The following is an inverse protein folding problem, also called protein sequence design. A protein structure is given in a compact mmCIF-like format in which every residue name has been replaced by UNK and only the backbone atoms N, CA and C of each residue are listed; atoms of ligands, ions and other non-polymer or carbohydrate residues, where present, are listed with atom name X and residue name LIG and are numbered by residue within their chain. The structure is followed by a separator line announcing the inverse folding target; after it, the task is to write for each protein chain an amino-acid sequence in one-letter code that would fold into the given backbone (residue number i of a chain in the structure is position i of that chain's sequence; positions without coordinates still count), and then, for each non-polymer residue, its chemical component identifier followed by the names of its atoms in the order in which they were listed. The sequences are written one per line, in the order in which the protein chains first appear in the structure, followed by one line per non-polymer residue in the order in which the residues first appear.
data_IF_397456761385
#
_entry.id   IF_397456761385
#
_cell.length_a   1.000
_cell.length_b   1.000
_cell.length_c   1.000
_cell.angle_alpha   90.00
_cell.angle_beta   90.00
_cell.angle_gamma   90.00
#
_symmetry.space_group_name_H-M   'P 1'
#
loop_
_entity.id
_entity.type
_entity.pdbx_description
1 polymer ?
#
# COMPACT_ATOMS: atom_id res chain seq x y z
N UNK A 1 -35.32 44.91 -63.93
CA UNK A 1 -34.22 43.87 -63.63
C UNK A 1 -33.25 44.03 -63.56
N UNK A 2 -32.58 44.81 -62.54
CA UNK A 2 -31.12 45.06 -62.10
C UNK A 2 -30.99 45.09 -60.63
N UNK A 3 -31.98 44.54 -59.88
CA UNK A 3 -31.03 43.76 -58.44
C UNK A 3 -31.46 42.34 -58.14
N UNK A 4 -31.15 41.70 -59.07
CA UNK A 4 -31.56 40.46 -58.95
C UNK A 4 -29.85 39.61 -59.13
N UNK A 5 -28.71 40.83 -59.39
CA UNK A 5 -27.55 39.45 -59.92
C UNK A 5 -26.50 40.54 -58.69
N UNK A 6 -26.67 40.86 -57.80
CA UNK A 6 -25.87 41.58 -56.65
C UNK A 6 -26.36 40.51 -54.95
N UNK A 7 -26.86 38.86 -55.14
CA UNK A 7 -26.75 38.00 -53.97
C UNK A 7 -25.71 36.90 -54.39
N UNK A 8 -25.60 36.81 -55.63
CA UNK A 8 -24.55 35.53 -55.67
C UNK A 8 -23.61 35.71 -55.54
N UNK A 9 -22.99 36.97 -55.59
CA UNK A 9 -21.25 37.31 -55.18
C UNK A 9 -20.90 37.11 -53.86
N UNK A 10 -21.67 36.77 -53.01
CA UNK A 10 -21.11 36.92 -51.76
C UNK A 10 -21.00 35.56 -51.18
N UNK A 11 -21.57 34.53 -51.37
CA UNK A 11 -21.63 33.32 -50.85
C UNK A 11 -20.19 31.73 -51.45
N UNK A 12 -19.44 33.05 -52.44
CA UNK A 12 -18.42 31.82 -53.17
C UNK A 12 -16.56 32.71 -52.70
N UNK A 13 -17.10 33.14 -51.45
CA UNK A 13 -15.07 33.68 -50.52
C UNK A 13 -15.74 33.53 -49.47
N UNK A 14 -16.04 32.42 -48.71
CA UNK A 14 -15.66 31.97 -47.32
C UNK A 14 -15.77 30.23 -47.12
N UNK A 15 -15.09 29.69 -48.08
CA UNK A 15 -14.75 28.17 -48.20
C UNK A 15 -12.90 28.07 -48.42
N UNK A 16 -12.22 29.23 -48.10
CA UNK A 16 -10.83 29.03 -48.10
C UNK A 16 -10.38 29.61 -46.90
N UNK A 17 -10.73 29.07 -45.61
CA UNK A 17 -9.61 29.48 -44.45
C UNK A 17 -10.27 28.50 -43.37
N UNK A 18 -9.79 26.86 -43.35
CA UNK A 18 -9.77 26.40 -42.05
C UNK A 18 -9.25 25.41 -42.22
N UNK A 19 -8.07 25.10 -42.69
CA UNK A 19 -6.40 24.39 -42.03
C UNK A 19 -6.61 24.55 -41.33
N UNK A 20 -6.48 24.28 -40.05
CA UNK A 20 -6.04 24.57 -38.60
C UNK A 20 -6.42 23.79 -37.56
N UNK A 21 -6.81 22.37 -37.34
CA UNK A 21 -6.34 21.31 -36.60
C UNK A 21 -6.12 19.90 -36.54
N UNK A 22 -4.56 19.87 -36.73
CA UNK A 22 -4.50 18.36 -36.75
C UNK A 22 -5.23 17.51 -35.23
N UNK A 23 -5.57 16.74 -35.74
CA UNK A 23 -5.75 15.85 -34.25
C UNK A 23 -4.81 15.30 -34.05
N UNK A 24 -4.09 15.25 -33.13
CA UNK A 24 -2.99 14.37 -32.76
C UNK A 24 -3.59 13.49 -32.88
N UNK A 25 -3.74 11.92 -33.97
CA UNK A 25 -3.48 11.00 -33.61
C UNK A 25 -2.98 10.11 -32.78
N UNK A 26 -3.27 10.60 -31.71
CA UNK A 26 -2.91 9.47 -30.22
C UNK A 26 -2.97 8.14 -30.72
N UNK A 27 -1.95 7.30 -31.53
CA UNK A 27 -1.52 5.90 -32.10
C UNK A 27 -2.02 5.72 -30.55
N UNK A 28 -3.19 4.74 -30.67
CA UNK A 28 -3.35 3.96 -28.65
C UNK A 28 -2.76 2.70 -29.43
N UNK A 29 -1.65 2.57 -28.92
CA UNK A 29 -0.76 1.63 -29.04
C UNK A 29 -1.53 0.16 -28.15
N UNK A 30 -2.44 -0.89 -29.23
CA UNK A 30 -2.64 -1.41 -28.63
C UNK A 30 -1.82 -2.33 -28.08
N UNK A 31 -1.89 -2.50 -26.59
CA UNK A 31 -0.95 -3.50 -25.90
C UNK A 31 -0.85 -4.98 -26.58
N UNK A 32 0.19 -5.45 -27.24
CA UNK A 32 0.72 -6.68 -27.70
C UNK A 32 0.15 -7.21 -26.29
N UNK A 33 -0.89 -8.38 -26.35
CA UNK A 33 -0.46 -9.53 -24.85
C UNK A 33 0.96 -10.10 -25.00
N UNK A 34 1.83 -9.99 -25.74
CA UNK A 34 3.03 -10.82 -25.59
C UNK A 34 3.96 -10.31 -24.57
N UNK A 35 3.55 -9.80 -23.62
CA UNK A 35 4.56 -9.60 -22.24
C UNK A 35 5.77 -9.47 -21.78
N UNK A 36 6.34 -8.65 -23.15
CA UNK A 36 7.88 -8.17 -22.88
C UNK A 36 7.73 -6.94 -21.97
N UNK A 37 8.41 -8.04 -20.41
CA UNK A 37 8.32 -6.70 -18.88
C UNK A 37 9.54 -6.53 -19.60
N UNK A 38 9.87 -5.12 -18.74
CA UNK A 38 11.32 -4.35 -19.34
C UNK A 38 11.71 -5.39 -17.99
N UNK A 39 13.08 -5.45 -17.84
CA UNK A 39 13.92 -5.76 -16.37
C UNK A 39 13.95 -5.03 -15.37
N UNK A 40 13.31 -3.62 -15.64
CA UNK A 40 13.34 -2.35 -14.95
C UNK A 40 11.46 -2.23 -15.02
N UNK A 41 10.45 -2.24 -14.23
CA UNK A 41 9.22 -1.52 -14.13
C UNK A 41 9.29 -0.59 -13.61
N UNK A 42 9.70 0.57 -13.61
CA UNK A 42 9.89 1.86 -12.49
C UNK A 42 8.71 2.72 -12.57
N UNK A 43 7.71 2.98 -12.01
CA UNK A 43 6.32 3.97 -11.86
C UNK A 43 7.01 5.30 -10.76
N UNK A 44 6.88 6.38 -11.42
CA UNK A 44 7.19 7.56 -10.71
C UNK A 44 5.75 8.19 -10.42
N UNK A 45 5.47 8.29 -9.13
CA UNK A 45 4.16 9.20 -8.86
C UNK A 45 4.31 10.38 -7.85
N UNK A 46 3.69 11.21 -8.77
CA UNK A 46 3.69 12.76 -7.75
C UNK A 46 3.08 12.90 -6.65
N UNK A 47 3.19 12.56 -5.83
CA UNK A 47 2.41 12.79 -4.51
C UNK A 47 2.39 13.96 -4.26
N UNK A 48 0.94 14.82 -3.54
CA UNK A 48 0.85 16.52 -3.31
C UNK A 48 1.42 16.79 -2.23
N UNK A 49 1.45 15.78 -1.24
CA UNK A 49 2.77 15.85 0.10
C UNK A 49 2.29 13.86 0.78
N UNK A 50 4.06 14.02 1.37
CA UNK A 50 4.36 13.02 1.68
C UNK A 50 3.48 12.41 2.80
N UNK A 51 3.46 11.22 2.95
CA UNK A 51 2.98 10.45 4.71
C UNK A 51 3.23 11.09 5.65
N UNK A 52 2.63 11.46 6.58
CA UNK A 52 2.44 12.04 7.78
C UNK A 52 3.61 11.40 8.69
N UNK A 53 3.24 9.53 8.27
CA UNK A 53 4.04 8.77 9.24
C UNK A 53 3.74 7.67 8.23
N UNK A 54 5.19 6.69 8.12
CA UNK A 54 5.21 5.31 8.01
C UNK A 54 4.63 4.39 8.85
N UNK A 55 3.90 4.64 10.03
CA UNK A 55 3.45 4.13 10.99
C UNK A 55 1.73 4.01 11.29
N UNK A 56 1.77 3.10 10.49
CA UNK A 56 -0.20 2.70 10.02
C UNK A 56 -0.85 2.88 11.54
N UNK A 57 0.00 2.71 12.48
CA UNK A 57 -0.88 3.09 13.92
C UNK A 57 -0.95 4.44 13.91
N UNK A 58 -0.62 5.65 13.62
CA UNK A 58 -0.40 6.56 13.51
C UNK A 58 -0.52 7.68 12.43
N UNK A 59 -0.41 7.08 11.19
CA UNK A 59 -0.63 7.33 9.85
C UNK A 59 -2.38 7.54 9.64
N UNK A 60 -2.14 9.57 9.59
CA UNK A 60 -3.66 10.15 9.05
C UNK A 60 -4.62 9.82 7.86
N UNK A 61 -3.71 9.54 6.65
CA UNK A 61 -3.76 9.02 5.77
C UNK A 61 -3.60 7.28 5.50
N UNK A 62 -4.40 6.78 5.02
CA UNK A 62 -3.93 5.19 4.38
C UNK A 62 -3.68 5.33 3.08
N UNK A 63 -4.16 5.96 2.36
CA UNK A 63 -4.29 5.96 1.05
C UNK A 63 -2.42 6.18 0.88
N UNK A 64 -1.98 6.69 1.37
CA UNK A 64 -0.37 6.84 1.09
C UNK A 64 0.30 5.60 1.53
N UNK A 65 0.07 4.76 2.68
CA UNK A 65 0.53 3.53 2.90
C UNK A 65 0.18 2.10 2.28
N UNK A 66 -0.76 2.44 1.30
CA UNK A 66 -2.14 1.44 0.26
C UNK A 66 -0.91 0.36 0.06
N UNK A 67 0.01 0.76 -0.41
CA UNK A 67 1.02 0.55 -1.78
C UNK A 67 1.92 -0.68 -1.23
N UNK A 68 2.43 -0.60 0.25
CA UNK A 68 3.16 -0.54 1.06
C UNK A 68 2.53 -1.57 1.74
N UNK A 69 1.70 -1.61 2.16
CA UNK A 69 0.88 -2.78 3.32
C UNK A 69 -0.01 -2.94 2.59
N UNK A 70 -0.87 -4.40 3.81
CA UNK A 70 -1.40 -5.26 3.07
C UNK A 70 -2.43 -5.47 4.51
N UNK A 71 -4.02 -5.40 4.47
CA UNK A 71 -4.43 -6.39 5.08
C UNK A 71 -4.98 -7.63 5.35
N UNK A 72 -5.85 -8.57 5.42
CA UNK A 72 -6.34 -9.73 5.82
C UNK A 72 -7.35 -9.65 4.34
N UNK A 73 -7.74 -8.45 4.40
CA UNK A 73 -8.63 -8.25 2.85
C UNK A 73 -8.33 -6.71 2.14
N UNK A 74 -8.45 -6.46 1.15
CA UNK A 74 -8.21 -5.33 0.44
C UNK A 74 -9.39 -4.57 -0.69
N UNK A 75 -9.75 -3.82 -0.89
CA UNK A 75 -10.36 -2.53 -1.30
C UNK A 75 -9.39 -2.94 -2.98
N UNK A 76 -10.50 -4.31 -3.67
CA UNK A 76 -10.83 -3.99 -5.23
C UNK A 76 -11.41 -3.01 -6.21
N UNK A 77 -11.75 -3.40 -7.42
CA UNK A 77 -12.35 -2.49 -8.23
C UNK A 77 -13.43 -2.10 -7.53
N UNK A 78 -14.52 -1.13 -7.90
CA UNK A 78 -15.52 -0.29 -7.90
C UNK A 78 -15.82 -0.89 -5.94
N UNK A 79 -14.73 -0.90 -5.35
CA UNK A 79 -14.55 -0.99 -4.07
C UNK A 79 -15.25 -2.20 -3.38
N UNK A 80 -15.18 -2.92 -4.45
CA UNK A 80 -15.67 -4.29 -3.96
C UNK A 80 -14.35 -5.47 -2.83
N UNK A 81 -14.98 -5.63 -1.62
CA UNK A 81 -13.74 -6.49 -1.14
C UNK A 81 -13.26 -7.34 -1.49
N UNK A 82 -12.06 -8.08 -1.93
CA UNK A 82 -11.08 -8.94 -2.69
C UNK A 82 -10.26 -9.87 -1.14
N UNK A 83 -9.93 -10.84 -1.48
CA UNK A 83 -8.64 -11.52 -0.42
C UNK A 83 -7.39 -10.66 -0.53
N UNK A 84 -7.01 -10.16 0.84
CA UNK A 84 -5.55 -9.72 1.03
C UNK A 84 -4.54 -10.68 1.53
N UNK A 85 -4.38 -11.05 2.49
CA UNK A 85 -3.34 -11.91 3.27
C UNK A 85 -4.41 -12.99 3.71
N UNK A 86 -5.55 -12.82 3.67
CA UNK A 86 -6.74 -13.93 4.12
C UNK A 86 -6.51 -15.43 2.99
N UNK A 87 -6.44 -16.19 3.01
CA UNK A 87 -6.47 -17.19 1.76
C UNK A 87 -8.31 -17.84 2.71
N UNK A 88 -9.01 -17.67 3.53
CA UNK A 88 -9.73 -18.15 4.46
C UNK A 88 -10.44 -17.59 4.89
N UNK A 89 -11.79 -16.93 5.07
CA UNK A 89 -12.46 -16.94 6.73
C UNK A 89 -13.51 -17.47 6.78
N UNK A 90 -13.77 -17.92 8.00
CA UNK A 90 -14.78 -18.33 8.31
C UNK A 90 -15.48 -17.68 9.82
N UNK A 91 -16.80 -17.48 9.46
CA UNK A 91 -17.94 -16.75 10.21
C UNK A 91 -18.63 -17.53 11.06
N UNK A 92 -18.72 -17.64 12.85
CA UNK A 92 -19.54 -18.35 13.40
C UNK A 92 -21.45 -17.89 13.04
N UNK A 93 -22.16 -18.56 13.53
CA UNK A 93 -23.62 -18.34 13.07
C UNK A 93 -24.02 -16.70 13.61
N UNK A 94 -23.75 -16.54 14.79
CA UNK A 94 -23.95 -14.93 15.43
C UNK A 94 -23.43 -14.09 14.51
N UNK A 95 -22.19 -14.33 13.79
CA UNK A 95 -21.41 -12.59 13.36
C UNK A 95 -20.53 -12.68 14.02
N UNK A 96 -20.23 -13.33 15.43
CA UNK A 96 -19.26 -12.20 16.09
C UNK A 96 -17.58 -13.21 16.20
N UNK A 97 -17.58 -14.29 15.86
CA UNK A 97 -16.22 -15.09 15.78
C UNK A 97 -16.11 -14.99 14.30
N UNK A 98 -14.61 -14.27 13.62
CA UNK A 98 -13.79 -14.54 12.87
C UNK A 98 -12.86 -14.93 12.72
N UNK A 99 -12.76 -16.44 11.92
CA UNK A 99 -11.32 -17.43 11.93
C UNK A 99 -11.00 -16.99 10.46
N UNK A 100 -9.65 -16.34 11.03
CA UNK A 100 -9.07 -16.19 9.20
C UNK A 100 -7.92 -17.26 9.21
N UNK A 101 -7.24 -17.75 7.87
CA UNK A 101 -6.29 -18.40 8.08
C UNK A 101 -5.65 -17.58 6.97
N UNK A 102 -4.53 -16.94 7.38
CA UNK A 102 -3.15 -15.98 6.82
C UNK A 102 -2.61 -17.26 5.38
N UNK A 103 -2.50 -16.83 4.31
CA UNK A 103 -1.73 -17.10 3.32
C UNK A 103 -0.35 -17.95 3.83
N UNK A 104 0.48 -19.53 3.22
CA UNK A 104 1.38 -19.49 4.08
C UNK A 104 2.57 -18.79 3.30
N UNK A 105 2.53 -18.59 1.89
CA UNK A 105 3.42 -17.77 1.68
C UNK A 105 3.62 -16.36 1.47
N UNK A 106 2.28 -15.96 2.81
CA UNK A 106 3.18 -14.43 3.25
C UNK A 106 4.13 -13.81 3.70
N UNK A 107 4.66 -13.02 3.20
CA UNK A 107 5.90 -12.11 3.33
C UNK A 107 6.52 -11.37 3.30
N UNK A 108 7.31 -11.05 4.51
CA UNK A 108 7.64 -9.26 4.84
C UNK A 108 8.44 -9.12 3.68
N UNK A 109 9.17 -7.91 3.03
CA UNK A 109 9.86 -7.71 2.12
C UNK A 109 11.10 -8.03 2.87
N UNK A 110 11.87 -8.55 4.29
CA UNK A 110 12.90 -9.18 4.29
C UNK A 110 12.74 -10.55 4.31
N UNK A 111 11.80 -11.16 3.31
CA UNK A 111 11.69 -12.39 3.38
C UNK A 111 11.35 -13.67 4.71
N UNK A 112 11.04 -13.03 6.11
CA UNK A 112 10.44 -13.53 6.95
C UNK A 112 9.26 -13.60 6.69
N UNK A 113 8.16 -14.61 7.40
CA UNK A 113 6.89 -14.87 7.34
C UNK A 113 6.01 -14.22 7.91
N UNK A 114 5.07 -13.94 7.37
CA UNK A 114 3.71 -12.78 8.05
C UNK A 114 3.11 -14.02 8.70
N UNK A 115 2.69 -13.81 10.13
CA UNK A 115 1.78 -15.13 11.44
C UNK A 115 0.18 -13.94 11.69
N UNK A 116 -0.04 -14.60 12.19
CA UNK A 116 -1.45 -14.24 12.87
C UNK A 116 -0.58 -12.91 14.32
N UNK A 117 0.91 -13.77 14.76
CA UNK A 117 0.99 -12.94 15.93
C UNK A 117 1.36 -11.54 15.48
N UNK A 118 2.05 -11.25 14.27
CA UNK A 118 1.73 -10.01 13.81
C UNK A 118 0.59 -9.12 14.01
N UNK A 119 -0.43 -9.65 13.26
CA UNK A 119 -1.87 -9.03 13.52
C UNK A 119 -2.19 -8.66 15.06
N UNK A 120 -1.89 -10.08 15.90
CA UNK A 120 -2.06 -9.76 17.61
C UNK A 120 -1.29 -8.34 18.15
N UNK A 121 -0.47 -8.28 17.36
CA UNK A 121 0.89 -7.18 18.62
C UNK A 121 0.68 -5.63 17.84
N UNK A 122 0.11 -5.69 16.25
CA UNK A 122 -0.50 -4.75 15.47
C UNK A 122 -1.55 -4.13 16.06
N UNK A 123 -2.54 -4.65 16.13
CA UNK A 123 -3.98 -4.44 17.08
C UNK A 123 -3.72 -3.85 17.81
N UNK A 124 -2.91 -4.55 19.31
CA UNK A 124 -3.12 -4.75 20.62
C UNK A 124 -1.72 -3.13 21.06
N UNK A 125 -0.88 -3.09 20.05
CA UNK A 125 -0.10 -1.43 20.42
C UNK A 125 -0.98 -0.82 19.65
N UNK A 126 -1.89 -0.78 18.44
CA UNK A 126 -2.59 0.58 17.76
C UNK A 126 -3.67 1.17 18.76
N UNK A 127 -4.26 0.45 19.55
CA UNK A 127 -5.32 0.16 20.87
C UNK A 127 -4.97 0.94 22.27
N UNK A 128 -3.68 0.56 22.27
CA UNK A 128 -2.94 0.92 23.81
C UNK A 128 -2.82 2.36 23.67
N UNK A 129 -2.69 2.69 24.70
CA UNK A 129 -3.36 4.17 25.52
C UNK A 129 -2.05 4.94 24.96
N UNK A 130 -0.70 4.40 25.52
CA UNK A 130 0.63 4.57 25.38
C UNK A 130 1.13 4.68 23.95
N UNK A 131 0.33 4.76 23.03
CA UNK A 131 0.54 4.33 21.14
C UNK A 131 -0.02 6.15 21.11
N UNK A 132 -1.09 6.40 21.94
CA UNK A 132 -1.66 7.30 21.28
C UNK A 132 -2.20 7.59 19.22
N UNK A 133 -2.87 6.50 19.52
CA UNK A 133 -3.21 6.30 18.13
C UNK A 133 -4.02 7.00 17.74
N UNK A 134 -4.28 7.99 17.12
CA UNK A 134 -5.55 8.39 15.89
C UNK A 134 -6.49 7.26 15.77
N UNK A 135 -6.17 6.22 15.08
CA UNK A 135 -6.76 4.99 14.94
C UNK A 135 -7.36 4.36 15.78
N UNK A 136 -7.06 3.96 16.77
CA UNK A 136 -7.55 3.19 18.41
C UNK A 136 -9.31 3.10 18.09
N UNK A 137 -9.90 4.29 17.77
CA UNK A 137 -11.35 4.19 17.34
C UNK A 137 -11.57 3.39 16.68
N UNK A 138 -11.12 2.63 15.07
CA UNK A 138 -11.45 2.08 13.81
C UNK A 138 -11.46 0.55 15.16
N UNK A 139 -11.11 0.47 15.89
CA UNK A 139 -11.11 -0.96 16.90
C UNK A 139 -12.23 -1.21 17.53
N UNK A 140 -13.23 -0.26 17.62
CA UNK A 140 -14.49 -0.64 18.29
C UNK A 140 -15.14 -1.62 17.78
N UNK A 141 -16.26 -2.18 18.84
CA UNK A 141 -16.55 -3.28 18.22
C UNK A 141 -16.25 -4.73 18.26
N UNK A 142 -14.79 -4.27 18.66
CA UNK A 142 -13.49 -5.70 18.81
C UNK A 142 -13.97 -6.12 20.31
N UNK A 143 -13.85 -7.59 20.73
CA UNK A 143 -14.14 -7.21 22.20
C UNK A 143 -13.46 -7.14 23.05
N UNK A 144 -13.45 -6.37 23.94
CA UNK A 144 -12.90 -5.47 25.30
C UNK A 144 -12.88 -4.30 24.61
N UNK A 145 -12.75 -3.33 23.49
CA UNK A 145 -11.98 -2.58 22.50
C UNK A 145 -12.59 -0.91 23.33
N UNK A 146 -13.82 -1.17 24.14
CA UNK A 146 -14.11 0.11 24.48
C UNK A 146 -13.56 -0.01 26.07
N UNK A 147 -13.14 -0.83 26.81
CA UNK A 147 -13.07 -1.17 28.07
C UNK A 147 -11.52 -0.56 27.94
N UNK A 148 -10.44 -0.96 26.71
CA UNK A 148 -9.13 -0.73 26.95
C UNK A 148 -9.24 0.88 26.79
N UNK A 149 -9.82 1.37 25.76
CA UNK A 149 -9.64 2.72 25.45
C UNK A 149 -10.15 3.66 26.52
N UNK A 150 -10.94 3.32 27.65
CA UNK A 150 -11.11 3.99 28.58
C UNK A 150 -10.20 3.77 29.66
N UNK A 151 -9.21 3.21 29.51
CA UNK A 151 -8.42 2.36 30.37
C UNK A 151 -8.59 1.39 31.71
N UNK A 152 -10.16 0.78 31.59
CA UNK A 152 -9.72 -0.27 32.25
C UNK A 152 -9.73 -1.64 32.58
N UNK A 153 -9.08 -1.83 30.89
CA UNK A 153 -8.21 -3.54 30.84
C UNK A 153 -7.22 -2.90 29.77
N UNK A 154 -6.33 -3.47 30.35
CA UNK A 154 -4.83 -3.61 29.55
C UNK A 154 -5.29 -3.64 28.20
N UNK A 155 -4.27 -3.59 27.01
CA UNK A 155 -4.11 -3.77 25.75
C UNK A 155 -4.25 -5.10 25.00
N UNK A 156 -3.34 -5.87 26.08
CA UNK A 156 -3.59 -7.73 26.43
C UNK A 156 -4.67 -8.52 25.93
N UNK A 157 -5.73 -7.38 26.88
CA UNK A 157 -7.54 -8.36 26.60
C UNK A 157 -8.25 -7.86 25.10
N UNK A 158 -7.32 -7.18 24.71
CA UNK A 158 -8.59 -7.26 23.35
C UNK A 158 -8.71 -8.54 22.47
N UNK A 159 -9.73 -8.63 21.91
CA UNK A 159 -10.67 -9.66 21.69
C UNK A 159 -9.81 -10.30 20.08
N UNK A 160 -8.29 -10.68 20.37
CA UNK A 160 -7.79 -10.67 18.88
C UNK A 160 -6.82 -11.84 19.62
N UNK A 161 -6.78 -12.95 19.13
CA UNK A 161 -5.61 -13.97 19.34
C UNK A 161 -5.19 -14.81 17.74
N UNK A 162 -3.76 -15.24 18.22
CA UNK A 162 -3.66 -15.71 16.93
C UNK A 162 -3.55 -17.69 17.71
N UNK A 163 -4.43 -18.43 17.22
CA UNK A 163 -4.54 -19.94 17.67
C UNK A 163 -4.00 -20.62 17.29
N UNK A 164 -2.86 -20.25 15.90
CA UNK A 164 -1.36 -20.33 15.29
C UNK A 164 -0.91 -19.78 14.86
N UNK A 165 0.18 -20.16 13.98
CA UNK A 165 1.10 -19.20 12.94
C UNK A 165 0.13 -18.65 11.82
N UNK A 166 -0.83 -19.74 11.02
CA UNK A 166 -1.25 -19.07 10.51
C UNK A 166 -3.24 -18.88 10.68
N UNK A 167 -3.64 -18.77 11.73
CA UNK A 167 -4.93 -18.39 12.29
C UNK A 167 -4.84 -17.50 13.28
N UNK A 168 -5.70 -16.92 12.98
CA UNK A 168 -6.10 -15.57 13.63
C UNK A 168 -8.02 -15.53 14.19
N UNK A 169 -7.63 -15.88 14.87
CA UNK A 169 -9.17 -15.53 15.61
C UNK A 169 -9.63 -14.09 16.09
N UNK A 170 -10.78 -13.51 15.85
CA UNK A 170 -11.26 -12.22 16.22
C UNK A 170 -12.57 -12.01 16.67
N UNK A 171 -12.88 -11.83 17.92
CA UNK A 171 -14.12 -12.35 18.79
C UNK A 171 -14.75 -10.79 18.61
N UNK A 172 -15.61 -10.26 18.40
CA UNK A 172 -16.38 -8.84 18.72
C UNK A 172 -17.38 -9.02 19.60
N UNK A 173 -17.68 -8.19 20.27
CA UNK A 173 -19.37 -7.93 21.12
C UNK A 173 -20.18 -7.92 20.79
N UNK A 174 -20.10 -7.31 19.82
CA UNK A 174 -21.59 -7.67 18.67
C UNK A 174 -21.31 -7.60 17.24
N UNK A 175 -22.50 -8.39 16.32
CA UNK A 175 -22.21 -8.67 14.72
C UNK A 175 -21.93 -6.84 14.13
N UNK A 176 -20.82 -6.98 13.34
CA UNK A 176 -21.10 -5.87 12.45
C UNK A 176 -20.42 -6.31 10.87
N UNK A 177 -21.62 -5.51 10.35
CA UNK A 177 -21.78 -6.05 9.12
C UNK A 177 -20.55 -5.45 7.92
N UNK A 178 -20.18 -4.91 8.47
CA UNK A 178 -18.91 -4.09 7.34
C UNK A 178 -17.57 -4.45 8.19
N UNK A 179 -17.80 -5.61 9.48
CA UNK A 179 -16.13 -5.58 9.89
C UNK A 179 -15.43 -5.87 8.69
N UNK A 180 -15.46 -6.87 7.30
CA UNK A 180 -14.70 -7.01 6.71
C UNK A 180 -14.14 -6.04 6.05
N UNK A 181 -14.96 -5.03 5.67
CA UNK A 181 -14.45 -3.56 4.93
C UNK A 181 -13.30 -3.19 6.14
N UNK A 182 -13.59 -2.74 7.37
CA UNK A 182 -12.81 -2.80 8.25
C UNK A 182 -11.44 -3.46 7.94
N UNK A 183 -11.56 -4.64 8.06
CA UNK A 183 -10.58 -5.27 7.60
C UNK A 183 -9.19 -4.94 6.30
N UNK A 184 -9.63 -4.06 5.14
CA UNK A 184 -9.19 -3.41 4.38
C UNK A 184 -8.12 -2.32 4.86
N UNK A 185 -8.41 -1.95 5.85
CA UNK A 185 -7.67 -0.19 6.27
C UNK A 185 -7.20 -0.47 7.80
N UNK A 186 -6.63 0.60 8.06
CA UNK A 186 -5.64 0.02 8.89
C UNK A 186 -5.35 -1.23 9.83
N UNK A 187 -5.89 -2.60 9.80
CA UNK A 187 -5.80 -3.85 9.80
C UNK A 187 -4.95 -4.97 9.48
N UNK A 188 -3.60 -3.78 9.11
CA UNK A 188 -2.64 -4.47 8.92
C UNK A 188 -1.59 -4.92 9.51
N UNK A 189 -0.73 -6.18 9.91
CA UNK A 189 0.13 -6.90 10.41
C UNK A 189 1.02 -5.74 10.86
N UNK A 190 2.11 -5.82 11.45
CA UNK A 190 3.27 -5.11 12.07
C UNK A 190 4.38 -6.45 12.73
N UNK A 191 5.35 -6.02 12.64
CA UNK A 191 6.47 -7.00 13.42
C UNK A 191 6.88 -6.33 14.57
N UNK A 192 6.67 -7.02 15.91
CA UNK A 192 7.40 -6.21 17.63
C UNK A 192 8.90 -5.94 17.13
N UNK A 193 9.68 -6.81 16.86
CA UNK A 193 11.04 -6.87 16.35
C UNK A 193 11.56 -6.42 14.98
N UNK A 194 11.85 -5.35 14.40
CA UNK A 194 12.40 -5.42 13.11
C UNK A 194 13.80 -4.86 13.46
N UNK A 195 14.68 -5.63 12.69
CA UNK A 195 16.20 -5.40 12.43
C UNK A 195 16.01 -5.61 11.09
N UNK A 196 15.66 -4.22 9.82
CA UNK A 196 15.80 -5.06 8.86
C UNK A 196 17.19 -4.43 8.22
N UNK A 197 18.04 -5.13 8.77
CA UNK A 197 19.01 -4.92 8.76
C UNK A 197 20.50 -5.05 7.47
N UNK A 198 19.79 -5.77 6.87
CA UNK A 198 20.56 -5.79 5.18
C UNK A 198 19.67 -5.59 3.99
N UNK A 199 18.96 -4.58 4.04
CA UNK A 199 18.57 -3.46 2.96
C UNK A 199 19.50 -2.45 2.86
N UNK A 200 20.33 -2.00 3.69
CA UNK A 200 21.22 -1.19 4.10
C UNK A 200 22.52 -1.07 3.01
N UNK A 201 22.00 -0.88 1.97
CA UNK A 201 22.88 -0.65 0.89
C UNK A 201 23.21 1.30 1.15
N UNK A 202 23.65 1.63 2.38
CA UNK A 202 23.62 3.45 2.72
C UNK A 202 22.65 4.15 2.47
N UNK A 203 21.80 3.76 3.55
CA UNK A 203 20.44 5.21 2.71
C UNK A 203 20.14 5.26 4.65
N UNK A 204 20.37 6.13 4.82
CA UNK A 204 20.20 7.35 6.13
C UNK A 204 19.53 6.96 7.70
N UNK A 205 20.03 7.81 8.00
CA UNK A 205 19.71 8.33 9.67
C UNK A 205 18.37 8.48 9.68
N UNK A 206 17.60 7.33 10.54
CA UNK A 206 16.17 7.34 10.79
C UNK A 206 15.18 7.87 10.13
N UNK A 207 14.00 7.31 10.39
CA UNK A 207 13.35 6.49 11.28
C UNK A 207 13.41 4.84 10.48
N UNK A 208 14.01 3.66 11.76
CA UNK A 208 14.56 2.48 10.79
C UNK A 208 13.95 1.93 9.51
N UNK A 209 14.26 1.28 8.62
CA UNK A 209 13.39 1.23 7.48
C UNK A 209 12.08 -0.03 7.89
N UNK A 210 11.27 0.21 7.86
CA UNK A 210 9.58 -0.26 8.03
C UNK A 210 9.84 -1.28 7.27
N UNK A 211 10.40 -2.94 7.31
CA UNK A 211 9.86 -3.70 6.49
C UNK A 211 8.36 -3.68 5.86
N UNK A 212 8.25 -3.82 4.76
CA UNK A 212 6.99 -3.76 4.07
C UNK A 212 6.19 -4.98 3.50
N UNK A 213 4.70 -5.06 3.43
CA UNK A 213 3.90 -6.51 3.20
C UNK A 213 3.19 -6.24 1.72
N UNK A 214 2.92 -4.84 1.33
CA UNK A 214 2.34 -4.43 0.23
C UNK A 214 3.16 -4.69 -0.98
N UNK A 215 2.59 -4.61 -2.34
CA UNK A 215 3.26 -5.87 -3.57
C UNK A 215 4.17 -4.20 -4.08
N UNK A 216 4.16 -3.08 -3.35
CA UNK A 216 5.48 -2.50 -3.81
C UNK A 216 6.00 -2.07 -2.48
N UNK A 217 7.51 -2.48 -2.88
CA UNK A 217 8.61 -1.97 -2.22
C UNK A 217 8.46 -0.42 -2.57
N UNK A 218 8.87 0.73 -1.58
CA UNK A 218 9.12 2.47 -1.62
C UNK A 218 10.36 2.36 -1.44
N UNK A 219 11.29 2.77 -2.50
CA UNK A 219 12.27 3.36 -2.34
C UNK A 219 12.17 4.70 -2.53
N UNK A 220 13.41 5.96 -1.56
CA UNK A 220 13.60 7.50 -2.19
C UNK A 220 14.19 7.21 -3.22
N UNK A 221 14.37 7.68 -4.24
CA UNK A 221 14.82 8.07 -5.56
C UNK A 221 15.35 9.31 -5.08
N UNK A 222 16.78 9.17 -4.44
CA UNK A 222 17.72 10.82 -3.85
C UNK A 222 17.80 11.54 -5.89
N UNK A 223 17.59 12.35 -5.94
CA UNK A 223 17.50 13.51 -6.86
C UNK A 223 18.95 13.55 -7.77
N UNK A 224 18.79 13.62 -8.86
CA UNK A 224 20.13 13.49 -9.93
C UNK A 224 20.47 15.43 -9.53
N UNK A 225 21.53 15.83 -8.83
CA UNK A 225 22.00 16.70 -8.52
C UNK A 225 23.63 16.95 -8.42
N UNK A 226 24.21 16.05 -9.28
CA UNK A 226 26.00 16.72 -9.24
C UNK A 226 26.84 16.15 -7.87
N UNK A 227 28.12 16.34 -8.93
CA UNK A 227 28.67 15.20 -8.03
C UNK A 227 29.47 15.67 -6.79
N UNK A 228 29.25 15.00 -5.26
CA UNK A 228 29.94 15.33 -3.89
C UNK A 228 30.98 14.17 -4.21
N UNK A 229 32.05 13.98 -5.17
CA UNK A 229 33.20 13.24 -4.65
C UNK A 229 33.68 13.45 -3.35
N UNK A 230 33.05 11.69 -2.94
CA UNK A 230 33.99 11.31 -2.06
C UNK A 230 34.78 10.47 -2.27
N UNK A 231 35.95 10.74 -2.75
CA UNK A 231 37.60 9.63 -2.78
C UNK A 231 37.11 9.15 -1.65
N UNK A 232 37.75 7.60 -1.70
CA UNK A 232 38.51 7.06 -1.20
C UNK A 232 38.78 5.73 -1.42
N UNK A 233 39.76 5.11 -2.38
CA UNK A 233 40.70 3.95 -2.67
C UNK A 233 42.19 3.96 -2.40
N UNK A 234 42.95 3.23 -2.51
CA UNK A 234 42.37 1.79 -1.77
C UNK A 234 43.52 1.18 -1.20
N UNK A 235 43.80 -0.04 -0.61
CA UNK A 235 43.99 -1.17 -0.70
C UNK A 235 43.93 -2.08 0.75
N UNK A 236 43.18 -3.28 0.88
CA UNK A 236 43.82 -4.27 0.48
C UNK A 236 42.61 -5.67 -0.06
N UNK A 237 43.42 -6.28 -0.05
CA UNK A 237 42.65 -7.57 -0.86
C UNK A 237 41.57 -7.94 -0.62
N UNK A 238 40.22 -8.12 -1.57
CA UNK A 238 39.47 -9.45 -2.07
C UNK A 238 39.09 -8.74 -3.38
N UNK A 239 39.33 -9.65 -4.29
CA UNK A 239 38.61 -9.17 -5.67
C UNK A 239 37.40 -10.46 -5.79
N UNK A 240 36.03 -10.05 -6.21
CA UNK A 240 34.79 -10.55 -7.00
C UNK A 240 34.70 -10.15 -8.12
N UNK A 241 35.58 -10.30 -9.21
CA UNK A 241 34.85 -10.47 -9.89
C UNK A 241 33.44 -11.29 -10.54
N UNK A 242 32.59 -10.49 -11.33
CA UNK A 242 31.69 -11.18 -11.93
C UNK A 242 31.82 -10.71 -13.30
N UNK A 243 32.14 -11.99 -14.21
CA UNK A 243 31.78 -11.64 -15.18
C UNK A 243 30.56 -12.54 -15.89
N UNK A 244 29.83 -12.07 -16.51
CA UNK A 244 29.12 -12.77 -17.41
C UNK A 244 29.41 -13.31 -18.85
N UNK A 245 30.17 -14.09 -19.53
CA UNK A 245 30.33 -14.80 -20.88
C UNK A 245 29.31 -15.87 -21.02
N UNK A 246 28.82 -15.17 -22.21
CA UNK A 246 28.45 -16.24 -23.09
C UNK A 246 29.85 -15.48 -24.07
#
# INVERSE_FOLDING_TARGET
MKRLLSVLGVLGLTLLVLTGCHPSTQSATKSDNKGVMLHNQNVTIVQQTPPDTVDISKVTSFSKLRSSTEGLFRQGKNGHLVAGLASKTQVSHNSTIYDFTIRQNARWSNGQPITAQDFVYSWKRTIAKSTHSVNANLFAGIKNATAIRRGQLPASKLGVTAVSAHHLRVTLDHPIAYFKTLLAYPYSPRKAKLRCKDMALGMAKEPAPSCTVGRLSSSNGGQIARPVCWHLTPTTGISATCTSTG
#
